data_IF_821496472192
#
_entry.id   IF_821496472192
#
_cell.length_a   1.000
_cell.length_b   1.000
_cell.length_c   1.000
_cell.angle_alpha   90.00
_cell.angle_beta   90.00
_cell.angle_gamma   90.00
#
_symmetry.space_group_name_H-M   'P 1'
#
loop_
_entity.id
_entity.type
_entity.pdbx_description
1 polymer ?
#
# COMPACT_ATOMS: atom_id res chain seq x y z
N UNK A 1 20.16 -35.17 -46.32
CA UNK A 1 19.05 -34.78 -45.10
C UNK A 1 19.68 -34.51 -44.23
N UNK A 2 20.37 -33.48 -43.84
CA UNK A 2 20.51 -32.56 -42.17
C UNK A 2 19.33 -32.01 -41.66
N UNK A 3 19.03 -32.70 -40.73
CA UNK A 3 17.92 -31.56 -39.87
C UNK A 3 18.70 -30.70 -38.90
N UNK A 4 17.61 -29.49 -39.60
CA UNK A 4 17.79 -28.46 -38.55
C UNK A 4 17.09 -27.94 -37.26
N UNK A 5 18.01 -28.48 -36.12
CA UNK A 5 17.48 -28.34 -35.03
C UNK A 5 17.00 -26.54 -34.73
N UNK A 6 16.01 -26.59 -34.51
CA UNK A 6 15.26 -24.65 -34.10
C UNK A 6 15.07 -25.00 -33.01
N UNK A 7 16.33 -23.94 -32.06
CA UNK A 7 16.74 -24.07 -30.79
C UNK A 7 15.00 -22.89 -30.53
N UNK A 8 14.09 -23.26 -29.99
CA UNK A 8 13.36 -21.93 -29.36
C UNK A 8 13.77 -21.81 -28.09
N UNK A 9 14.09 -20.62 -27.97
CA UNK A 9 14.21 -19.99 -26.50
C UNK A 9 12.83 -19.40 -26.09
N UNK A 10 12.89 -19.96 -24.89
CA UNK A 10 10.99 -19.55 -24.08
C UNK A 10 12.22 -18.76 -23.13
N UNK A 11 11.93 -17.38 -23.91
CA UNK A 11 12.25 -16.09 -22.57
C UNK A 11 11.04 -16.28 -21.76
N UNK A 12 10.93 -16.55 -20.72
CA UNK A 12 10.62 -16.34 -19.25
C UNK A 12 10.40 -14.73 -19.16
N UNK A 13 9.78 -13.91 -19.27
CA UNK A 13 9.41 -12.85 -19.23
C UNK A 13 8.74 -12.64 -17.88
N UNK A 14 9.67 -12.37 -16.30
CA UNK A 14 9.01 -12.57 -15.73
C UNK A 14 7.77 -10.67 -15.83
N UNK A 15 6.91 -11.22 -15.96
CA UNK A 15 5.70 -9.82 -15.66
C UNK A 15 5.87 -10.02 -14.43
N UNK A 16 5.98 -8.67 -13.77
CA UNK A 16 5.44 -8.35 -13.06
C UNK A 16 4.46 -7.81 -12.57
N UNK A 17 3.62 -8.37 -12.18
CA UNK A 17 1.98 -7.86 -11.90
C UNK A 17 1.99 -7.00 -11.76
N UNK A 18 1.08 -6.16 -12.00
CA UNK A 18 0.74 -4.74 -11.11
C UNK A 18 0.08 -5.26 -9.92
N UNK A 19 0.19 -4.57 -8.60
CA UNK A 19 -1.38 -4.95 -7.49
C UNK A 19 -1.35 -3.82 -6.81
N UNK A 20 -2.34 -3.84 -5.91
CA UNK A 20 -2.91 -3.40 -4.67
C UNK A 20 -2.11 -4.15 -3.33
N UNK A 21 -1.14 -4.27 -2.87
CA UNK A 21 -0.52 -4.62 -2.11
C UNK A 21 -0.99 -4.13 -0.33
N UNK A 22 -1.12 -4.96 0.73
CA UNK A 22 -1.32 -4.09 1.59
C UNK A 22 -0.29 -5.27 3.00
N UNK A 23 0.42 -4.57 3.34
CA UNK A 23 1.66 -5.58 4.82
C UNK A 23 0.89 -4.78 6.28
N UNK A 24 0.36 -5.98 6.72
CA UNK A 24 0.04 -5.70 8.18
C UNK A 24 1.12 -4.92 9.30
N UNK A 25 0.42 -4.26 9.65
CA UNK A 25 1.61 -3.44 11.00
C UNK A 25 2.49 -4.30 11.45
N UNK A 26 2.11 -5.84 11.58
CA UNK A 26 2.90 -6.64 12.18
C UNK A 26 3.95 -7.46 11.65
N UNK A 27 3.65 -6.99 10.03
CA UNK A 27 4.58 -7.38 8.91
C UNK A 27 4.01 -8.98 8.83
N UNK A 28 3.57 -9.47 9.40
CA UNK A 28 3.21 -10.85 9.73
C UNK A 28 1.80 -11.31 8.10
N UNK A 29 1.25 -10.16 7.83
CA UNK A 29 0.32 -10.64 6.35
C UNK A 29 0.14 -9.70 5.94
N UNK A 30 0.34 -10.43 4.44
CA UNK A 30 0.58 -9.39 3.28
C UNK A 30 -0.99 -9.78 2.56
N UNK A 31 -1.71 -9.08 1.82
CA UNK A 31 -2.95 -9.16 1.01
C UNK A 31 -2.35 -8.66 -0.61
N UNK A 32 -2.75 -8.99 -1.55
CA UNK A 32 -1.96 -8.82 -3.10
C UNK A 32 -3.92 -9.05 -4.12
N UNK A 33 -4.23 -7.67 -4.49
CA UNK A 33 -4.63 -8.02 -5.95
C UNK A 33 -4.57 -7.55 -6.95
N UNK A 34 -4.24 -7.89 -7.67
CA UNK A 34 -4.01 -8.08 -9.54
C UNK A 34 -5.15 -7.12 -9.91
N UNK A 35 -4.37 -5.81 -10.28
CA UNK A 35 -4.83 -4.85 -10.85
C UNK A 35 -5.91 -5.83 -12.55
N UNK A 36 -7.25 -5.60 -12.16
CA UNK A 36 -7.80 -5.93 -13.77
C UNK A 36 -8.17 -4.93 -15.05
N UNK A 37 -8.92 -5.00 -15.91
CA UNK A 37 -8.99 -3.95 -16.80
C UNK A 37 -10.38 -3.18 -15.88
N UNK A 38 -11.38 -4.02 -15.71
CA UNK A 38 -12.59 -3.50 -14.54
C UNK A 38 -12.13 -2.03 -13.55
N UNK A 39 -11.04 -2.60 -12.95
CA UNK A 39 -10.43 -1.17 -11.80
C UNK A 39 -9.73 0.04 -12.20
N UNK A 40 -9.79 0.11 -13.85
CA UNK A 40 -9.17 1.31 -14.44
C UNK A 40 -10.04 2.45 -14.20
N UNK A 41 -10.33 3.70 -13.57
CA UNK A 41 -11.15 4.27 -13.41
C UNK A 41 -11.23 4.83 -11.94
N UNK A 42 -11.11 3.48 -11.41
CA UNK A 42 -11.81 3.61 -10.06
C UNK A 42 -10.32 4.22 -9.11
N UNK A 43 -10.89 4.85 -8.09
CA UNK A 43 -9.86 5.27 -7.05
C UNK A 43 -9.49 4.69 -6.04
N UNK A 44 -8.45 4.41 -5.80
CA UNK A 44 -7.17 3.55 -4.99
C UNK A 44 -7.94 3.74 -3.62
N UNK A 45 -8.81 4.50 -3.50
CA UNK A 45 -9.67 4.46 -1.97
C UNK A 45 -10.42 3.13 -2.37
N UNK A 46 -11.64 3.44 -3.31
CA UNK A 46 -12.50 2.27 -3.90
C UNK A 46 -12.16 0.78 -3.98
N UNK A 47 -10.46 0.71 -4.81
CA UNK A 47 -10.15 -0.44 -4.88
C UNK A 47 -9.82 -1.18 -3.47
N UNK A 48 -8.95 -0.71 -2.83
CA UNK A 48 -8.46 -0.66 -1.55
C UNK A 48 -9.98 -1.47 -0.05
N UNK A 49 -10.98 -0.39 -0.51
CA UNK A 49 -11.56 -1.35 -0.03
C UNK A 49 -12.86 -2.26 -0.26
N UNK A 50 -12.90 -2.45 -1.48
CA UNK A 50 -12.65 -3.27 -2.30
C UNK A 50 -12.28 -5.03 -2.11
N UNK A 51 -11.22 -4.52 -1.92
CA UNK A 51 -10.23 -5.70 -1.71
C UNK A 51 -10.48 -6.00 -0.09
N UNK A 52 -10.14 -5.01 1.00
CA UNK A 52 -10.84 -5.44 2.16
C UNK A 52 -11.91 -6.42 2.23
N UNK A 53 -12.95 -5.94 1.66
CA UNK A 53 -14.27 -6.81 1.91
C UNK A 53 -13.86 -8.18 1.22
N UNK A 54 -13.41 -8.21 0.12
CA UNK A 54 -13.11 -9.59 -1.05
C UNK A 54 -12.24 -10.00 0.05
N UNK A 55 -11.41 -10.02 0.56
CA UNK A 55 -10.84 -11.09 1.43
C UNK A 55 -11.35 -10.98 2.87
N UNK A 56 -11.88 -10.22 3.42
CA UNK A 56 -12.54 -10.49 4.99
C UNK A 56 -11.73 -9.76 6.12
N UNK A 57 -10.98 -8.67 5.42
CA UNK A 57 -10.06 -8.44 6.35
C UNK A 57 -10.46 -7.53 7.00
N UNK A 58 -10.87 -7.83 8.49
CA UNK A 58 -10.95 -6.62 9.52
C UNK A 58 -10.90 -5.21 9.33
N UNK A 59 -10.97 -4.22 9.10
CA UNK A 59 -10.59 -2.63 8.93
C UNK A 59 -11.36 -2.23 9.64
N UNK A 60 -11.13 -0.67 10.12
CA UNK A 60 -12.02 0.01 9.97
C UNK A 60 -10.99 1.89 8.93
N UNK A 61 -11.93 2.55 8.36
CA UNK A 61 -11.53 3.03 7.22
C UNK A 61 -12.96 3.56 6.64
N UNK A 62 -12.81 4.00 5.18
CA UNK A 62 -13.21 4.50 3.94
C UNK A 62 -12.64 4.99 3.04
N UNK A 63 -12.77 4.91 1.50
CA UNK A 63 -12.38 5.38 0.58
C UNK A 63 -11.39 6.34 0.61
N UNK A 64 -11.74 7.35 2.25
CA UNK A 64 -10.80 8.92 2.16
C UNK A 64 -9.18 8.00 2.99
N UNK A 65 -9.40 7.11 3.07
CA UNK A 65 -7.94 6.25 4.56
C UNK A 65 -8.74 5.10 5.18
N UNK A 66 -7.47 4.41 5.83
CA UNK A 66 -7.91 3.75 6.71
C UNK A 66 -6.77 4.11 7.60
N UNK A 67 -7.85 4.20 9.03
CA UNK A 67 -7.68 4.16 10.25
C UNK A 67 -6.89 2.78 10.83
N UNK A 68 -7.45 1.87 10.89
CA UNK A 68 -6.96 0.14 10.92
C UNK A 68 -7.37 -0.71 10.37
N UNK A 69 -6.55 -1.45 10.37
CA UNK A 69 -6.33 -3.24 9.75
C UNK A 69 -6.33 -3.82 10.54
N UNK A 70 -6.73 -4.90 10.53
CA UNK A 70 -6.54 -6.50 11.64
C UNK A 70 -6.36 -5.80 12.83
N UNK A 71 -7.01 -4.81 13.58
CA UNK A 71 -6.82 -4.17 14.65
C UNK A 71 -5.43 -3.42 15.11
N UNK A 72 -5.19 -2.71 14.10
CA UNK A 72 -3.78 -2.03 14.34
C UNK A 72 -3.99 -0.54 15.22
N UNK A 73 -3.08 -0.45 16.40
CA UNK A 73 -3.02 0.09 17.00
C UNK A 73 -4.04 1.82 16.41
N UNK A 74 -4.98 2.49 17.27
CA UNK A 74 -5.26 4.12 17.07
C UNK A 74 -4.99 4.64 18.09
N UNK A 75 -5.28 6.33 17.69
CA UNK A 75 -5.07 7.29 18.56
C UNK A 75 -3.74 7.36 19.43
N UNK A 76 -3.90 7.39 20.77
CA UNK A 76 -2.40 7.48 21.80
C UNK A 76 -1.59 6.30 21.47
N UNK A 77 -2.66 4.58 21.68
CA UNK A 77 -1.80 3.30 21.13
C UNK A 77 -0.78 3.30 20.21
N UNK A 78 -1.08 4.29 18.93
CA UNK A 78 -0.54 4.36 17.74
C UNK A 78 0.64 5.43 18.36
N UNK A 79 1.04 6.27 19.30
CA UNK A 79 2.04 7.47 19.69
C UNK A 79 2.93 6.21 20.18
N UNK A 80 4.45 6.59 19.86
CA UNK A 80 5.50 6.29 20.51
C UNK A 80 6.24 7.52 20.99
N UNK A 81 6.32 8.20 22.57
CA UNK A 81 7.12 8.91 22.75
C UNK A 81 8.37 8.02 23.23
N UNK A 82 9.45 8.80 22.24
CA UNK A 82 10.90 8.61 23.00
C UNK A 82 11.27 9.68 23.89
N UNK A 83 10.92 11.16 23.78
CA UNK A 83 11.17 11.86 24.67
C UNK A 83 10.18 13.01 25.19
N UNK A 84 10.78 14.22 25.65
CA UNK A 84 9.58 15.52 25.83
C UNK A 84 9.71 16.17 24.51
N UNK A 85 10.53 15.98 23.26
CA UNK A 85 10.87 16.41 22.51
C UNK A 85 10.70 16.28 21.09
N UNK A 86 10.47 14.55 21.09
CA UNK A 86 10.42 13.51 19.91
C UNK A 86 9.14 12.39 20.23
N UNK A 87 8.59 12.07 19.18
CA UNK A 87 7.58 11.49 19.07
C UNK A 87 7.77 10.72 17.69
N UNK A 88 7.15 9.62 17.85
CA UNK A 88 6.57 8.91 16.32
C UNK A 88 5.02 8.47 16.25
N UNK A 89 4.38 9.13 15.17
CA UNK A 89 2.82 9.06 15.14
C UNK A 89 2.38 7.94 14.40
N UNK A 90 2.03 6.79 14.54
CA UNK A 90 1.65 5.64 13.65
C UNK A 90 0.65 5.36 13.06
N UNK A 91 0.44 5.50 11.98
CA UNK A 91 -0.96 5.09 10.73
C UNK A 91 -0.31 4.10 9.93
N UNK A 92 -1.52 3.71 8.76
CA UNK A 92 -1.58 3.92 7.47
C UNK A 92 -1.03 4.84 6.77
N UNK A 93 -0.13 4.25 5.45
CA UNK A 93 0.06 5.10 3.99
C UNK A 93 -0.06 4.12 3.23
N UNK A 94 -0.29 5.34 2.19
CA UNK A 94 -0.41 4.11 1.03
C UNK A 94 1.10 4.92 0.26
N UNK A 95 1.83 4.13 -0.89
CA UNK A 95 2.08 4.33 -2.17
C UNK A 95 1.41 4.50 -3.48
N UNK A 96 1.47 5.07 -4.26
CA UNK A 96 1.30 5.25 -5.60
C UNK A 96 2.28 5.14 -6.99
N UNK A 97 2.96 3.69 -7.39
CA UNK A 97 3.60 3.69 -8.29
C UNK A 97 4.68 3.97 -8.18
N UNK A 98 5.57 3.64 -6.19
CA UNK A 98 6.44 4.17 -5.35
C UNK A 98 6.16 5.87 -5.10
N UNK A 99 5.37 6.63 -5.31
CA UNK A 99 5.11 7.54 -4.50
C UNK A 99 4.26 8.10 -3.35
N UNK A 100 4.50 8.82 -2.40
CA UNK A 100 3.21 9.00 -1.15
C UNK A 100 3.22 10.47 -1.74
N UNK A 101 1.38 9.72 -2.03
CA UNK A 101 0.79 11.05 -2.88
C UNK A 101 0.30 11.81 -1.61
N UNK A 102 0.65 13.25 -1.38
CA UNK A 102 0.02 14.36 -0.94
C UNK A 102 -1.58 14.19 -0.93
N UNK A 103 -2.43 13.63 -1.83
CA UNK A 103 -3.48 13.49 -2.43
C UNK A 103 -4.04 12.55 -0.96
N UNK A 104 -5.58 12.21 -0.79
CA UNK A 104 -5.91 11.21 -0.21
C UNK A 104 -6.40 10.41 -1.08
N UNK A 105 -6.57 8.74 -0.86
CA UNK A 105 -6.80 7.78 -1.81
C UNK A 105 -7.65 7.77 -2.59
N UNK A 106 -9.21 8.42 -1.99
CA UNK A 106 -10.20 8.35 -2.93
C UNK A 106 -10.05 9.66 -3.96
N UNK A 107 -9.01 10.49 -4.16
CA UNK A 107 -8.91 11.03 -4.85
C UNK A 107 -7.54 10.87 -6.22
N UNK A 108 -7.08 9.47 -5.91
CA UNK A 108 -6.13 8.84 -6.95
C UNK A 108 -6.94 8.01 -7.50
N UNK A 109 -6.74 8.05 -8.97
CA UNK A 109 -7.38 6.94 -10.20
C UNK A 109 -6.60 6.15 -10.77
N UNK A 110 -6.93 5.18 -10.53
CA UNK A 110 -6.08 3.95 -11.56
C UNK A 110 -6.60 4.00 -12.74
N UNK A 111 -5.35 4.29 -13.69
CA UNK A 111 -5.18 4.30 -14.88
C UNK A 111 -4.14 3.26 -16.11
N UNK A 112 -3.78 2.55 -15.08
CA UNK A 112 -3.15 1.83 -16.11
C UNK A 112 -3.14 0.40 -14.92
N UNK A 113 -3.46 -0.99 -16.24
CA UNK A 113 -3.25 -2.27 -15.27
C UNK A 113 -1.95 -2.75 -14.73
N UNK A 114 -0.97 -1.80 -14.78
CA UNK A 114 0.42 -1.83 -14.78
C UNK A 114 1.06 -1.06 -13.68
N UNK A 115 -0.32 -0.15 -13.26
CA UNK A 115 0.00 0.55 -11.98
C UNK A 115 0.13 -0.08 -10.04
N UNK A 116 1.05 0.22 -9.40
CA UNK A 116 1.12 -0.24 -8.59
C UNK A 116 0.71 0.68 -7.52
N UNK A 117 0.41 0.29 -6.11
CA UNK A 117 -0.81 0.60 -4.82
C UNK A 117 0.05 -0.18 -3.93
N UNK A 118 0.99 0.27 -2.59
CA UNK A 118 1.52 -0.12 -1.49
C UNK A 118 0.25 0.87 -0.22
N UNK A 119 -0.48 0.07 0.23
CA UNK A 119 -0.81 0.01 1.94
C UNK A 119 0.34 -0.69 2.74
N UNK A 120 1.08 0.33 3.64
CA UNK A 120 1.53 0.03 4.72
C UNK A 120 1.60 0.75 5.91
N UNK A 121 2.07 0.18 6.89
CA UNK A 121 2.12 0.97 8.39
C UNK A 121 3.37 1.76 8.66
N UNK A 122 2.91 3.26 8.80
CA UNK A 122 4.22 3.62 8.82
C UNK A 122 4.57 5.16 10.08
N UNK A 123 5.51 6.15 9.84
CA UNK A 123 4.87 7.08 11.10
C UNK A 123 5.43 8.41 10.53
N UNK A 124 4.65 9.31 11.23
CA UNK A 124 5.43 10.87 11.09
C UNK A 124 6.01 10.95 12.43
N UNK A 125 7.34 11.40 12.13
CA UNK A 125 8.23 11.81 13.28
C UNK A 125 7.98 13.31 13.23
N UNK A 126 7.84 13.39 14.93
CA UNK A 126 7.78 14.86 15.43
C UNK A 126 9.24 15.25 16.37
N UNK A 127 9.82 16.19 16.48
CA UNK A 127 10.76 16.35 16.46
C UNK A 127 11.47 17.96 16.97
N UNK A 128 11.58 18.14 18.31
CA UNK A 128 12.07 19.68 18.59
C UNK A 128 10.80 20.77 18.18
N UNK A 129 9.62 20.11 18.11
CA UNK A 129 8.41 21.54 18.04
C UNK A 129 7.95 21.04 16.62
N UNK A 130 8.49 20.41 15.83
CA UNK A 130 7.92 20.34 14.28
C UNK A 130 7.87 18.90 13.81
N UNK A 131 6.94 18.76 12.80
CA UNK A 131 6.41 17.38 12.20
C UNK A 131 7.70 17.37 10.99
N UNK A 132 9.09 16.75 11.10
CA UNK A 132 10.30 16.54 9.86
C UNK A 132 9.79 15.25 9.28
N UNK A 133 9.09 14.55 9.41
CA UNK A 133 8.74 13.58 8.09
C UNK A 133 7.43 13.08 8.84
N UNK A 134 6.68 12.30 7.27
CA UNK A 134 5.60 11.56 7.30
C UNK A 134 5.49 10.11 6.44
N UNK A 135 4.97 9.55 6.54
CA UNK A 135 5.09 7.79 5.88
C UNK A 135 6.47 7.26 6.13
N UNK A 136 7.26 7.61 7.34
CA UNK A 136 8.26 6.94 7.39
C UNK A 136 8.36 5.34 7.63
N UNK A 137 9.28 4.36 7.49
CA UNK A 137 9.13 2.95 8.00
C UNK A 137 10.73 3.44 8.73
N UNK A 138 10.32 2.30 9.69
CA UNK A 138 11.69 1.93 10.80
C UNK A 138 13.12 0.84 9.72
#
# INVERSE_FOLDING_TARGET
MKILTLLAAFFFTLNASATLSLVSHDGVHAFNLPLKQSDLGKSVGQLTIEMLELYQVDYQGSELGLNSVLNSPLGLDALVIISDQEMKSFGWCYSYNGVIPELYPNEVEIKSTTDSILWFWGYAHYLNGEWISQCSRD
#
